data_IF_524075041036
#
_entry.id   IF_524075041036
#
_cell.length_a   1.000
_cell.length_b   1.000
_cell.length_c   1.000
_cell.angle_alpha   90.00
_cell.angle_beta   90.00
_cell.angle_gamma   90.00
#
_symmetry.space_group_name_H-M   'P 1'
#
loop_
_entity.id
_entity.type
_entity.pdbx_description
1 polymer ?
#
# COMPACT_ATOMS: atom_id res chain seq x y z
N UNK A 1 -12.30 28.92 3.19
CA UNK A 1 -11.86 27.65 3.50
C UNK A 1 -10.13 27.86 2.89
N UNK A 2 -8.99 28.25 3.79
CA UNK A 2 -7.93 28.23 3.51
C UNK A 2 -7.61 27.65 2.69
N UNK A 3 -6.63 27.25 1.64
CA UNK A 3 -5.83 26.23 0.80
C UNK A 3 -4.62 25.28 1.84
N UNK A 4 -4.53 25.66 2.76
CA UNK A 4 -3.72 24.88 3.65
C UNK A 4 -4.54 24.20 4.56
N UNK A 5 -5.95 24.12 4.99
CA UNK A 5 -7.28 23.45 5.59
C UNK A 5 -7.45 22.55 4.70
N UNK A 6 -7.55 22.99 2.95
CA UNK A 6 -7.85 21.88 1.94
C UNK A 6 -6.93 20.63 2.17
N UNK A 7 -5.46 21.35 2.06
CA UNK A 7 -4.46 20.01 1.50
C UNK A 7 -3.91 18.87 2.61
N UNK A 8 -4.41 20.04 4.27
CA UNK A 8 -4.55 18.91 5.15
C UNK A 8 -5.51 17.65 4.97
N UNK A 9 -6.69 18.60 4.82
CA UNK A 9 -7.80 17.24 4.76
C UNK A 9 -7.25 16.04 3.61
N UNK A 10 -6.84 16.72 2.54
CA UNK A 10 -6.98 15.51 1.50
C UNK A 10 -5.24 14.48 2.14
N UNK A 11 -4.47 15.63 2.56
CA UNK A 11 -3.58 14.42 2.99
C UNK A 11 -3.84 13.48 4.02
N UNK A 12 -4.85 13.74 5.26
CA UNK A 12 -5.00 13.23 5.84
C UNK A 12 -6.59 11.81 5.56
N UNK A 13 -6.80 12.30 4.85
CA UNK A 13 -7.69 11.19 3.99
C UNK A 13 -7.13 9.86 3.58
N UNK A 14 -6.05 10.49 2.34
CA UNK A 14 -4.96 9.70 1.96
C UNK A 14 -4.16 8.51 3.10
N UNK A 15 -4.11 9.18 3.65
CA UNK A 15 -3.21 8.48 4.79
C UNK A 15 -3.97 7.50 5.71
N UNK A 16 -5.44 7.51 5.61
CA UNK A 16 -6.19 6.91 6.35
C UNK A 16 -6.83 5.95 5.32
N UNK A 17 -6.78 6.09 3.91
CA UNK A 17 -7.38 5.25 2.64
C UNK A 17 -6.46 4.27 2.69
N UNK A 18 -4.83 4.45 2.71
CA UNK A 18 -3.72 3.74 3.10
C UNK A 18 -3.64 2.96 3.86
N UNK A 19 -3.86 3.51 5.33
CA UNK A 19 -4.27 2.02 6.37
C UNK A 19 -4.96 0.91 6.22
N UNK A 20 -6.46 0.88 5.48
CA UNK A 20 -7.56 0.97 5.81
C UNK A 20 -7.68 -0.43 4.70
N UNK A 21 -6.69 0.14 3.39
CA UNK A 21 -6.03 -0.80 2.32
C UNK A 21 -4.90 -1.40 3.00
N UNK A 22 -4.06 -1.17 3.56
CA UNK A 22 -3.05 -2.12 3.79
C UNK A 22 -3.81 -3.04 4.59
N UNK A 23 -4.33 -2.64 5.83
CA UNK A 23 -5.57 -3.60 6.66
C UNK A 23 -6.35 -4.71 5.66
N UNK A 24 -6.83 -4.71 4.66
CA UNK A 24 -7.67 -5.17 3.67
C UNK A 24 -6.82 -5.87 2.83
N UNK A 25 -5.50 -5.75 2.40
CA UNK A 25 -4.36 -6.51 1.62
C UNK A 25 -3.87 -7.57 2.22
N UNK A 26 -3.52 -7.19 3.77
CA UNK A 26 -2.94 -7.98 4.85
C UNK A 26 -4.37 -9.22 5.15
N UNK A 27 -5.26 -8.65 5.10
CA UNK A 27 -6.43 -9.45 5.63
C UNK A 27 -6.68 -10.40 4.68
N UNK A 28 -6.35 -9.94 3.53
CA UNK A 28 -7.07 -10.99 2.38
C UNK A 28 -6.25 -11.61 2.25
N UNK A 29 -4.63 -11.43 2.20
CA UNK A 29 -3.97 -12.72 1.65
C UNK A 29 -3.53 -13.56 3.32
N UNK A 30 -3.91 -12.45 4.62
CA UNK A 30 -3.18 -13.37 5.87
C UNK A 30 -1.90 -12.87 6.31
N UNK A 31 -1.80 -12.39 7.43
CA UNK A 31 -0.80 -11.98 8.25
C UNK A 31 0.71 -12.47 8.02
N UNK A 32 0.89 -14.30 8.35
CA UNK A 32 1.49 -14.70 7.98
C UNK A 32 2.31 -15.19 6.41
N UNK A 33 1.39 -15.63 5.69
CA UNK A 33 1.34 -15.64 3.95
C UNK A 33 1.99 -14.05 3.16
N UNK A 34 1.37 -13.02 3.91
CA UNK A 34 1.70 -11.48 3.65
C UNK A 34 3.45 -11.58 3.99
N UNK A 35 3.80 -12.24 4.89
CA UNK A 35 5.83 -12.06 4.75
C UNK A 35 6.28 -13.27 3.98
N UNK A 36 5.43 -14.34 3.45
CA UNK A 36 5.77 -15.80 2.79
C UNK A 36 5.82 -14.49 1.58
N UNK A 37 5.12 -14.15 0.83
CA UNK A 37 5.20 -13.20 -0.32
C UNK A 37 6.18 -12.49 -0.08
N UNK A 38 6.93 -11.66 0.80
CA UNK A 38 7.84 -10.83 0.36
C UNK A 38 9.01 -11.56 0.66
N UNK A 39 9.28 -12.39 1.39
CA UNK A 39 10.60 -13.59 1.42
C UNK A 39 10.76 -14.25 0.89
N UNK A 40 9.69 -15.16 0.43
CA UNK A 40 9.96 -16.55 -0.02
C UNK A 40 9.04 -16.91 -0.43
N UNK A 41 8.50 -15.74 -1.91
CA UNK A 41 7.92 -15.57 -3.00
C UNK A 41 7.11 -17.37 -3.66
N UNK A 42 8.07 -17.89 -3.81
CA UNK A 42 8.31 -19.91 -4.21
C UNK A 42 7.54 -20.91 -2.64
N UNK A 43 7.05 -20.19 -2.17
CA UNK A 43 6.85 -20.92 -0.92
C UNK A 43 4.87 -20.71 -0.67
N UNK A 44 4.51 -19.66 -0.96
CA UNK A 44 3.18 -18.70 -1.03
C UNK A 44 2.47 -19.80 -1.72
N UNK A 45 1.30 -20.51 -0.66
CA UNK A 45 0.15 -20.99 -0.88
C UNK A 45 -0.56 -20.98 -2.03
N UNK A 46 -1.29 -21.84 -2.40
CA UNK A 46 -1.81 -21.83 -3.57
C UNK A 46 -3.41 -20.86 -3.85
N UNK A 47 -3.93 -20.51 -2.60
CA UNK A 47 -4.86 -19.76 -2.60
C UNK A 47 -4.43 -18.29 -2.96
N UNK A 48 -3.21 -17.38 -1.88
CA UNK A 48 -2.68 -16.30 -2.04
C UNK A 48 -2.18 -15.98 -3.75
N UNK A 49 -1.54 -17.51 -4.34
CA UNK A 49 -1.11 -17.27 -5.83
C UNK A 49 -2.14 -16.88 -6.44
N UNK A 50 -3.57 -17.51 -6.10
CA UNK A 50 -4.90 -17.25 -7.07
C UNK A 50 -5.11 -15.44 -6.84
N UNK A 51 -4.96 -15.13 -5.61
CA UNK A 51 -5.13 -13.62 -5.11
C UNK A 51 -4.41 -12.62 -6.17
N UNK A 52 -2.92 -13.36 -6.51
CA UNK A 52 -2.15 -12.38 -7.40
C UNK A 52 -2.02 -13.03 -9.01
N UNK A 53 -3.35 -13.90 -9.45
CA UNK A 53 -3.69 -13.68 -10.51
C UNK A 53 -2.68 -15.14 -11.51
N UNK A 54 -2.18 -15.51 -10.37
CA UNK A 54 -1.01 -16.71 -10.51
C UNK A 54 -2.19 -17.95 -10.61
N UNK A 55 -2.19 -18.47 -11.88
CA UNK A 55 -2.57 -19.69 -11.96
C UNK A 55 -2.14 -21.13 -11.78
N UNK A 56 -2.24 -21.30 -10.80
CA UNK A 56 -1.59 -22.90 -9.86
C UNK A 56 -0.82 -23.68 -11.01
N UNK A 57 0.17 -23.78 -10.74
CA UNK A 57 1.04 -24.73 -11.70
C UNK A 57 0.71 -25.73 -11.63
N UNK A 58 -0.24 -26.72 -12.62
CA UNK A 58 -0.41 -28.11 -12.62
C UNK A 58 0.63 -29.18 -13.67
N UNK A 59 2.08 -28.12 -12.79
CA UNK A 59 3.10 -28.95 -12.99
C UNK A 59 4.03 -28.82 -12.07
N UNK A 60 5.02 -30.07 -12.21
CA UNK A 60 5.90 -29.87 -10.67
C UNK A 60 6.97 -28.64 -10.74
N UNK A 61 7.34 -28.18 -11.19
CA UNK A 61 7.79 -26.88 -11.22
C UNK A 61 7.20 -25.46 -10.76
N UNK A 62 7.30 -25.00 -9.56
CA UNK A 62 6.60 -23.95 -9.05
C UNK A 62 7.20 -22.85 -9.92
N UNK A 63 5.99 -22.22 -10.43
CA UNK A 63 6.50 -21.34 -11.29
C UNK A 63 5.72 -19.88 -10.28
N UNK A 64 7.00 -19.19 -9.79
CA UNK A 64 7.04 -18.22 -9.07
C UNK A 64 6.72 -17.19 -9.56
N UNK A 65 5.12 -17.27 -10.17
CA UNK A 65 4.57 -15.46 -10.57
C UNK A 65 4.32 -14.42 -9.83
N UNK A 66 4.70 -14.37 -8.50
CA UNK A 66 4.52 -13.58 -7.33
C UNK A 66 5.79 -12.55 -8.02
N UNK A 67 6.00 -11.14 -8.49
CA UNK A 67 6.44 -10.57 -9.00
C UNK A 67 7.50 -9.53 -8.19
N UNK A 68 8.61 -8.79 -8.17
CA UNK A 68 8.94 -7.83 -7.41
C UNK A 68 8.30 -6.90 -7.27
N UNK A 69 7.67 -6.52 -7.70
CA UNK A 69 6.16 -5.21 -7.77
C UNK A 69 5.42 -5.64 -7.01
N UNK A 70 4.84 -6.57 -6.79
CA UNK A 70 3.85 -7.67 -5.77
C UNK A 70 4.66 -7.93 -4.67
N UNK A 71 5.53 -7.81 -4.31
CA UNK A 71 6.65 -7.63 -3.16
C UNK A 71 6.69 -6.35 -2.68
N UNK A 72 6.98 -5.64 -3.34
CA UNK A 72 7.54 -4.53 -3.17
C UNK A 72 5.98 -3.69 -2.41
N UNK A 73 4.78 -3.89 -3.01
CA UNK A 73 3.65 -3.57 -2.99
C UNK A 73 3.28 -3.74 -1.45
N UNK A 74 2.86 -5.64 -1.15
CA UNK A 74 2.76 -6.19 0.15
C UNK A 74 3.82 -5.60 1.20
N UNK A 75 5.04 -5.38 1.25
CA UNK A 75 6.05 -4.91 2.05
C UNK A 75 6.03 -4.02 2.27
N UNK A 76 5.48 -2.47 1.50
CA UNK A 76 4.79 -1.50 1.75
C UNK A 76 3.25 -1.38 2.56
N UNK A 77 2.56 -1.96 2.23
CA UNK A 77 1.48 -2.24 3.10
C UNK A 77 1.53 -2.75 4.35
N UNK A 78 2.62 -3.82 4.84
CA UNK A 78 3.21 -4.43 5.75
C UNK A 78 3.68 -2.78 6.59
N UNK A 79 4.62 -2.45 6.22
CA UNK A 79 5.17 -1.38 6.75
C UNK A 79 4.30 0.23 6.72
N UNK A 80 3.39 -0.04 6.49
CA UNK A 80 2.03 1.14 7.17
C UNK A 80 1.16 0.63 8.30
N UNK A 81 0.89 -0.64 8.34
CA UNK A 81 0.70 -0.94 9.16
C UNK A 81 1.12 -1.19 10.90
N UNK A 82 2.73 -1.33 10.30
CA UNK A 82 3.27 -1.36 11.74
C UNK A 82 3.73 0.21 12.24
N UNK A 83 3.93 0.96 11.04
CA UNK A 83 4.03 2.43 11.66
C UNK A 83 2.55 3.24 11.76
N UNK A 84 1.20 2.54 11.40
CA UNK A 84 0.41 3.56 12.15
C UNK A 84 0.12 2.48 13.46
N UNK A 85 0.78 1.24 13.27
CA UNK A 85 0.47 0.95 14.83
C UNK A 85 1.76 1.35 16.05
N UNK A 86 2.38 1.57 15.16
CA UNK A 86 3.61 1.95 16.31
C UNK A 86 3.87 4.06 16.40
N UNK A 87 2.90 4.78 15.62
CA UNK A 87 2.33 6.26 15.95
C UNK A 87 1.73 6.05 17.26
N UNK A 88 0.98 4.76 17.21
CA UNK A 88 0.12 4.86 18.31
C UNK A 88 0.28 4.01 19.87
N UNK A 89 1.17 3.54 19.66
CA UNK A 89 2.09 2.68 20.90
C UNK A 89 3.04 3.53 21.25
N UNK A 90 3.78 4.60 20.19
CA UNK A 90 4.77 5.34 20.77
C UNK A 90 4.32 7.06 21.34
N UNK A 91 3.32 6.71 21.78
CA UNK A 91 2.56 8.02 22.19
C UNK A 91 3.12 8.32 23.74
N UNK A 92 4.62 9.50 24.17
CA UNK A 92 3.77 10.13 25.42
C UNK A 92 5.14 10.85 25.13
N UNK A 93 6.31 10.73 24.69
CA UNK A 93 7.58 11.78 23.94
C UNK A 93 8.10 11.24 22.97
N UNK A 94 7.53 11.81 21.82
CA UNK A 94 7.75 12.07 20.13
C UNK A 94 9.08 12.13 20.10
N UNK A 95 9.53 10.76 19.49
CA UNK A 95 10.83 10.44 18.97
C UNK A 95 10.71 10.60 17.45
N UNK A 96 12.08 11.59 17.52
CA UNK A 96 12.27 12.35 16.25
C UNK A 96 12.55 11.06 14.88
N UNK A 97 12.84 9.60 15.28
CA UNK A 97 12.70 8.78 14.20
C UNK A 97 11.38 8.61 13.83
N UNK A 98 9.78 8.61 14.94
CA UNK A 98 8.74 8.26 13.81
C UNK A 98 8.38 9.47 13.16
N UNK A 99 8.81 10.97 13.66
CA UNK A 99 8.44 12.25 12.57
C UNK A 99 9.37 12.24 11.04
N UNK A 100 10.25 11.37 11.30
CA UNK A 100 10.91 11.52 9.99
C UNK A 100 10.73 10.14 9.38
N UNK A 101 10.72 9.28 9.89
CA UNK A 101 9.61 8.18 9.08
C UNK A 101 8.15 8.40 8.48
N UNK A 102 7.31 9.16 9.58
CA UNK A 102 6.32 9.59 9.03
C UNK A 102 6.38 10.45 7.65
N UNK A 103 7.07 11.53 7.86
CA UNK A 103 7.47 12.37 6.63
C UNK A 103 8.31 11.74 5.19
N UNK A 104 8.89 10.91 5.37
CA UNK A 104 9.22 10.62 4.50
C UNK A 104 8.45 9.02 3.50
N UNK A 105 7.73 8.70 4.69
CA UNK A 105 7.41 7.18 4.11
C UNK A 105 6.28 7.19 3.41
N UNK A 106 5.26 8.43 3.22
CA UNK A 106 4.60 8.71 2.15
C UNK A 106 4.93 8.51 0.64
N UNK A 107 6.64 9.51 0.50
CA UNK A 107 7.30 9.22 -0.54
C UNK A 107 7.69 8.33 -1.15
N UNK A 108 8.06 7.19 -0.32
CA UNK A 108 8.87 6.12 -0.37
C UNK A 108 7.76 5.06 -1.01
N UNK A 109 6.78 4.80 -0.27
CA UNK A 109 5.21 4.14 -1.29
C UNK A 109 5.22 4.36 -2.19
N UNK A 110 5.12 5.84 -2.21
CA UNK A 110 4.84 6.17 -3.59
C UNK A 110 5.66 6.03 -4.85
N UNK A 111 6.72 6.10 -4.33
CA UNK A 111 8.08 5.61 -5.60
C UNK A 111 7.87 4.52 -6.20
N UNK A 112 7.58 3.39 -4.90
CA UNK A 112 7.28 2.01 -4.98
C UNK A 112 6.34 2.01 -6.24
N UNK A 113 5.20 2.54 -5.58
CA UNK A 113 3.79 2.39 -5.73
C UNK A 113 3.45 3.12 -7.60
N UNK A 114 3.86 3.94 -7.86
CA UNK A 114 4.34 4.48 -8.98
C UNK A 114 5.15 3.63 -10.24
N UNK A 115 5.91 2.95 -9.84
CA UNK A 115 7.17 2.21 -9.97
C UNK A 115 5.77 0.80 -10.85
N UNK A 116 5.11 0.56 -9.89
CA UNK A 116 4.76 -1.08 -9.69
C UNK A 116 3.34 -0.92 -10.89
N UNK A 117 2.67 0.51 -10.23
CA UNK A 117 1.44 0.34 -10.73
C UNK A 117 0.63 1.10 -11.25
N UNK A 118 1.58 1.99 -12.85
CA UNK A 118 1.29 3.50 -12.94
C UNK A 118 -0.25 3.44 -13.84
N UNK A 119 -0.80 1.86 -14.58
CA UNK A 119 -1.45 1.99 -14.88
C UNK A 119 -3.03 1.81 -14.45
N UNK A 120 -3.45 1.31 -12.84
CA UNK A 120 -3.95 0.91 -12.15
C UNK A 120 -4.38 2.70 -10.97
N UNK A 121 -2.68 3.49 -11.18
CA UNK A 121 -3.32 4.65 -10.76
C UNK A 121 -4.43 5.21 -11.52
N UNK A 122 -3.40 5.56 -12.83
CA UNK A 122 -4.45 5.90 -13.89
C UNK A 122 -5.98 5.77 -14.04
N UNK A 123 -6.01 4.65 -13.75
CA UNK A 123 -7.23 4.05 -14.21
C UNK A 123 -8.48 3.99 -13.24
N UNK A 124 -7.96 4.27 -12.15
CA UNK A 124 -8.31 5.24 -10.93
C UNK A 124 -9.18 6.49 -11.00
N UNK A 125 -8.03 7.21 -11.09
CA UNK A 125 -8.34 8.96 -11.27
C UNK A 125 -9.25 9.07 -12.71
N UNK A 126 -8.73 8.26 -13.35
CA UNK A 126 -10.04 8.04 -14.78
C UNK A 126 -11.08 7.79 -14.46
N UNK A 127 -11.55 6.89 -13.23
CA UNK A 127 -12.69 6.51 -13.13
C UNK A 127 -13.18 4.97 -13.60
N UNK A 128 -12.44 4.38 -14.81
CA UNK A 128 -12.09 3.54 -15.46
C UNK A 128 -12.21 1.89 -14.59
N UNK A 129 -11.62 2.14 -13.09
CA UNK A 129 -11.51 0.87 -12.31
C UNK A 129 -13.12 0.02 -12.21
N UNK A 130 -13.26 -0.41 -12.34
CA UNK A 130 -13.99 -1.52 -12.07
C UNK A 130 -14.25 -2.16 -10.50
N UNK A 131 -14.69 -1.36 -9.53
CA UNK A 131 -14.67 -2.15 -8.74
C UNK A 131 -15.31 -3.30 -8.24
N UNK A 132 -16.18 -3.77 -8.88
CA UNK A 132 -17.42 -4.93 -8.39
C UNK A 132 -16.85 -6.00 -9.24
N UNK A 133 -15.91 -6.02 -10.59
CA UNK A 133 -15.70 -7.12 -11.52
C UNK A 133 -13.89 -7.59 -10.39
N UNK A 134 -13.63 -6.28 -10.08
CA UNK A 134 -12.17 -7.14 -9.44
C UNK A 134 -12.66 -7.55 -7.97
N UNK A 135 -11.44 -8.75 -7.74
CA UNK A 135 -11.22 -9.37 -5.85
C UNK A 135 -11.08 -7.85 -5.56
N UNK A 136 -11.42 -8.39 -4.00
CA UNK A 136 -11.12 -7.38 -2.98
C UNK A 136 -9.36 -7.26 -2.76
N UNK A 137 -8.75 -7.70 -2.99
CA UNK A 137 -7.20 -7.74 -2.96
C UNK A 137 -7.31 -6.86 -3.38
N UNK A 138 -7.21 -7.02 -5.29
CA UNK A 138 -7.33 -5.86 -6.21
C UNK A 138 -7.82 -4.44 -5.86
N UNK A 139 -8.93 -4.27 -5.58
CA UNK A 139 -9.40 -3.10 -4.92
C UNK A 139 -8.34 -2.54 -3.39
N UNK A 140 -8.27 -3.65 -2.83
CA UNK A 140 -7.30 -3.06 -1.65
C UNK A 140 -6.23 -2.65 -2.24
N UNK A 141 -4.99 -3.32 -3.24
CA UNK A 141 -4.01 -2.64 -3.48
C UNK A 141 -4.15 -1.32 -4.56
N UNK A 142 -5.57 -1.46 -5.48
CA UNK A 142 -5.41 -0.55 -6.40
C UNK A 142 -5.89 0.94 -5.06
N UNK A 143 -6.34 0.62 -4.52
CA UNK A 143 -6.63 1.72 -3.03
C UNK A 143 -5.63 2.04 -2.28
N UNK A 144 -4.50 1.25 -2.06
CA UNK A 144 -3.34 1.68 -1.45
C UNK A 144 -2.54 2.03 -2.35
N UNK A 145 -1.95 1.80 -3.73
CA UNK A 145 -1.06 2.56 -4.74
C UNK A 145 -2.05 3.80 -5.08
N UNK A 146 -2.90 3.68 -5.29
CA UNK A 146 -3.40 5.57 -5.03
C UNK A 146 -3.72 6.60 -4.33
N UNK A 147 -4.01 6.09 -3.03
CA UNK A 147 -3.58 6.60 -1.91
C UNK A 147 -2.34 6.92 -1.28
N UNK A 148 -1.48 6.41 -1.70
CA UNK A 148 0.04 6.84 -2.05
C UNK A 148 0.62 7.57 -2.88
N UNK A 149 0.03 7.57 -3.69
CA UNK A 149 0.38 8.34 -5.00
C UNK A 149 -0.47 9.96 -4.97
N UNK A 150 -1.19 9.91 -3.98
CA UNK A 150 -2.04 11.25 -3.53
C UNK A 150 -1.34 11.57 -2.33
N UNK A 151 -0.96 11.00 -1.08
CA UNK A 151 -0.08 11.32 -0.27
C UNK A 151 1.33 11.85 -0.25
N UNK A 152 2.06 11.47 -1.39
CA UNK A 152 3.38 11.57 -1.86
C UNK A 152 3.03 13.27 -2.49
N UNK A 153 1.98 13.04 -3.44
CA UNK A 153 1.54 14.10 -4.54
C UNK A 153 1.60 15.64 -3.66
N UNK A 154 0.45 15.24 -2.20
CA UNK A 154 0.50 16.05 -1.15
C UNK A 154 1.66 16.81 -0.65
N UNK A 155 2.66 15.16 -0.23
CA UNK A 155 3.85 16.31 0.25
C UNK A 155 4.77 16.94 -0.49
N UNK A 156 4.69 16.47 -1.85
CA UNK A 156 5.64 17.51 -2.44
C UNK A 156 5.17 18.63 -2.85
N UNK A 157 3.79 18.96 -2.36
CA UNK A 157 3.24 20.33 -2.79
C UNK A 157 3.09 21.46 -1.96
N UNK A 158 4.22 20.90 -0.71
CA UNK A 158 4.21 21.63 0.47
C UNK A 158 3.48 21.68 1.70
N UNK A 159 2.84 20.25 1.86
CA UNK A 159 2.08 20.07 3.28
C UNK A 159 2.92 19.73 4.62
N UNK A 160 4.16 20.14 3.97
CA UNK A 160 5.79 19.65 4.80
C UNK A 160 5.68 20.96 6.18
N UNK A 161 4.55 22.23 6.27
CA UNK A 161 4.17 22.84 7.32
C UNK A 161 4.19 22.76 8.57
N UNK A 162 3.30 21.70 8.85
CA UNK A 162 2.23 21.34 9.98
C UNK A 162 1.97 19.95 10.27
N UNK A 163 3.09 19.05 10.52
CA UNK A 163 3.06 17.39 10.83
C UNK A 163 3.86 17.26 12.00
#
# INVERSE_FOLDING_TARGET
>A
MSNSTIKHQIASIALIGLFIASAAMIGSVGARESFTVIFSPEDVNSETNATYGVTPATSTTKEVKINITDRVVMAGAIMNILVGLGVVTVSSKDPKIAREFVKWYPMLVAGIAIMAAGDTITSVFDGTWDWNANSDFNNAEALFVTSSAVAAGASLAGVKKSL
#
